data_IF_928609212744
#
_entry.id   IF_928609212744
#
_cell.length_a   1.000
_cell.length_b   1.000
_cell.length_c   1.000
_cell.angle_alpha   90.00
_cell.angle_beta   90.00
_cell.angle_gamma   90.00
#
_symmetry.space_group_name_H-M   'P 1'
#
loop_
_entity.id
_entity.type
_entity.pdbx_description
1 polymer ?
#
# COMPACT_ATOMS: atom_id res chain seq x y z
N UNK A 1 6.26 -14.78 -4.62
CA UNK A 1 4.74 -14.71 -3.74
C UNK A 1 3.96 -13.87 -4.66
N UNK A 2 2.83 -14.43 -5.81
CA UNK A 2 1.75 -13.77 -5.89
C UNK A 2 0.31 -13.38 -5.42
N UNK A 3 -0.34 -12.27 -5.52
CA UNK A 3 -1.04 -11.70 -5.18
C UNK A 3 -1.71 -10.97 -5.68
N UNK A 4 -3.49 -11.20 -6.38
CA UNK A 4 -3.93 -10.22 -6.93
C UNK A 4 -5.00 -9.23 -6.13
N UNK A 5 -4.58 -8.07 -6.84
CA UNK A 5 -5.35 -6.82 -6.16
C UNK A 5 -6.21 -6.13 -6.99
N UNK A 6 -7.29 -5.35 -5.71
CA UNK A 6 -8.54 -5.09 -6.21
C UNK A 6 -8.36 -3.07 -6.17
N UNK A 7 -8.33 -2.19 -6.75
CA UNK A 7 -7.81 -1.10 -6.73
C UNK A 7 -9.80 -0.36 -6.10
N UNK A 8 -10.26 0.16 -5.48
CA UNK A 8 -11.20 0.44 -5.32
C UNK A 8 -11.84 1.57 -5.17
N UNK A 9 -10.38 2.98 -4.25
CA UNK A 9 -10.87 3.89 -4.44
C UNK A 9 -9.42 4.67 -4.76
N UNK A 10 -9.69 6.23 -5.11
CA UNK A 10 -8.97 6.85 -5.57
C UNK A 10 -9.10 8.28 -4.69
N UNK A 11 -7.80 8.67 -3.43
CA UNK A 11 -8.00 10.17 -3.25
C UNK A 11 -7.69 11.13 -4.24
N UNK A 12 -8.55 11.64 -4.15
CA UNK A 12 -8.16 12.80 -5.39
C UNK A 12 -7.60 14.19 -5.15
N UNK A 13 -6.86 14.15 -3.72
CA UNK A 13 -5.76 15.43 -3.19
C UNK A 13 -4.81 15.10 -3.52
N UNK A 14 -4.37 13.56 -3.26
CA UNK A 14 -2.91 12.90 -3.75
C UNK A 14 -3.09 12.37 -5.02
N UNK A 15 -3.91 12.33 -5.71
CA UNK A 15 -3.91 11.12 -6.49
C UNK A 15 -3.72 9.66 -6.38
N UNK A 16 -3.90 9.49 -4.79
CA UNK A 16 -3.74 7.89 -4.48
C UNK A 16 -4.20 6.96 -4.37
N UNK A 17 -3.83 5.96 -5.44
CA UNK A 17 -5.43 4.72 -5.36
C UNK A 17 -4.86 3.95 -4.10
N UNK A 18 -6.09 3.51 -3.81
CA UNK A 18 -5.86 2.31 -2.42
C UNK A 18 -6.25 1.09 -2.86
N UNK A 19 -5.73 -0.17 -2.86
CA UNK A 19 -5.96 -1.74 -3.51
C UNK A 19 -6.19 -2.57 -1.79
N UNK A 20 -6.44 -3.54 -2.27
CA UNK A 20 -6.54 -4.89 -1.32
C UNK A 20 -6.93 -6.05 -1.78
N UNK A 21 -6.27 -6.95 -1.12
CA UNK A 21 -6.22 -8.25 -2.06
C UNK A 21 -5.57 -9.43 -1.18
N UNK A 22 -5.44 -10.78 -1.43
CA UNK A 22 -5.40 -11.52 -0.60
C UNK A 22 -3.83 -12.37 -1.48
N UNK A 23 -2.64 -12.59 -1.01
CA UNK A 23 -1.56 -13.80 -1.37
C UNK A 23 -2.75 -15.29 -1.48
N UNK A 24 -1.79 -16.17 -2.41
CA UNK A 24 -1.83 -17.29 -3.00
C UNK A 24 -2.31 -18.22 -1.30
N UNK A 25 -1.65 -17.63 -0.12
CA UNK A 25 -2.01 -18.05 0.86
C UNK A 25 -2.62 -17.89 1.64
N UNK A 26 -3.80 -17.11 1.44
CA UNK A 26 -4.92 -16.18 2.48
C UNK A 26 -4.74 -15.03 2.64
N UNK A 27 -3.42 -14.77 2.62
CA UNK A 27 -3.06 -13.48 3.66
C UNK A 27 -3.69 -12.23 3.11
N UNK A 28 -4.03 -11.74 4.12
CA UNK A 28 -5.17 -9.92 3.40
C UNK A 28 -3.87 -9.05 3.02
N UNK A 29 -3.81 -8.26 2.35
CA UNK A 29 -3.06 -7.24 1.70
C UNK A 29 -3.75 -6.12 1.27
N UNK A 30 -2.90 -4.90 1.95
CA UNK A 30 -3.47 -3.35 1.35
C UNK A 30 -2.62 -2.98 0.41
N UNK A 31 -2.25 -2.27 -0.79
CA UNK A 31 -1.54 -1.33 -1.14
C UNK A 31 -1.98 -0.11 -1.45
N UNK A 32 -0.97 0.76 -1.83
CA UNK A 32 -0.96 2.37 -2.17
C UNK A 32 -0.57 2.29 -3.67
N UNK A 33 -0.60 2.84 -4.43
CA UNK A 33 -0.28 3.17 -5.32
C UNK A 33 -0.81 5.12 -6.11
N UNK A 34 0.14 5.62 -6.38
CA UNK A 34 0.03 6.66 -7.10
C UNK A 34 1.72 8.10 -6.66
N UNK A 35 1.33 8.90 -7.64
CA UNK A 35 2.24 9.87 -7.42
C UNK A 35 2.83 10.34 -5.81
N UNK A 36 1.63 11.04 -5.19
CA UNK A 36 2.04 11.25 -4.07
C UNK A 36 1.50 10.34 -2.66
N UNK A 37 2.16 9.48 -2.99
CA UNK A 37 1.45 8.22 -1.82
C UNK A 37 1.97 8.43 -0.68
N UNK A 38 3.25 8.98 -0.50
CA UNK A 38 4.31 9.89 1.11
C UNK A 38 3.45 10.37 1.68
N UNK A 39 2.69 11.32 0.59
CA UNK A 39 1.91 13.00 1.34
C UNK A 39 0.77 12.25 1.76
N UNK A 40 0.12 11.22 1.38
CA UNK A 40 -0.59 10.40 1.39
C UNK A 40 -0.77 9.19 3.15
N UNK A 41 0.45 8.93 2.95
CA UNK A 41 0.93 7.75 4.03
C UNK A 41 0.91 8.45 5.24
N UNK A 42 1.53 9.91 5.20
CA UNK A 42 1.88 10.95 6.07
C UNK A 42 0.96 11.59 6.63
N UNK A 43 0.26 11.89 6.03
CA UNK A 43 -1.56 12.27 6.53
C UNK A 43 -2.40 11.25 6.99
N UNK A 44 -2.59 9.82 6.67
CA UNK A 44 -2.88 9.19 7.28
C UNK A 44 -2.48 8.77 8.52
N UNK A 45 -1.41 8.53 8.55
CA UNK A 45 -0.89 7.90 9.88
C UNK A 45 -0.12 9.00 11.10
N UNK A 46 0.08 10.14 10.34
CA UNK A 46 0.97 10.94 11.01
C UNK A 46 2.24 11.31 11.13
N UNK A 47 2.91 9.90 10.51
CA UNK A 47 4.33 9.84 10.19
C UNK A 47 5.03 10.06 9.28
N UNK A 48 5.86 10.26 8.44
CA UNK A 48 6.33 9.78 7.30
C UNK A 48 6.49 8.38 6.95
N UNK A 49 6.90 7.82 6.13
CA UNK A 49 6.45 6.42 6.03
C UNK A 49 8.17 6.29 6.20
N UNK A 50 9.13 5.24 6.64
CA UNK A 50 10.66 5.11 6.12
C UNK A 50 10.07 3.90 4.95
N UNK A 51 10.72 4.48 3.91
CA UNK A 51 10.77 3.59 3.03
C UNK A 51 12.24 2.77 2.94
N UNK A 52 12.09 1.53 2.75
CA UNK A 52 13.18 1.17 2.86
C UNK A 52 13.53 0.74 1.46
N UNK A 53 14.41 1.08 1.12
CA UNK A 53 15.13 1.12 -0.54
C UNK A 53 15.03 -0.61 -0.58
N UNK A 54 14.56 -0.95 -1.59
CA UNK A 54 15.30 -2.42 -1.78
C UNK A 54 14.16 -3.72 -1.62
N UNK A 55 14.52 -5.10 -2.18
CA UNK A 55 13.63 -5.74 -1.79
C UNK A 55 13.56 -6.19 0.03
N UNK A 56 11.94 -6.04 0.18
CA UNK A 56 12.17 -6.02 1.89
C UNK A 56 10.96 -7.03 2.14
N UNK A 57 11.17 -8.51 2.93
CA UNK A 57 10.48 -9.44 2.90
C UNK A 57 9.20 -9.28 3.98
N UNK A 58 8.22 -9.06 3.54
CA UNK A 58 6.68 -8.64 4.33
C UNK A 58 7.01 -9.45 5.33
N UNK A 59 7.20 -9.52 6.99
CA UNK A 59 7.24 -10.76 7.67
C UNK A 59 5.02 -10.67 7.91
N UNK A 60 4.82 -11.71 7.69
CA UNK A 60 3.37 -12.06 8.14
C UNK A 60 3.55 -12.90 9.45
N UNK A 61 2.87 -12.63 10.23
CA UNK A 61 2.56 -13.13 11.30
C UNK A 61 1.49 -13.62 11.61
#
# INVERSE_FOLDING_TARGET
MRATILFFYRDRYTDTALGQGKTETGMRIRSWSGLHVLDYLETETGKMPTLLCGPIEIPIT
#
